data_IF_097235800854
#
_entry.id   IF_097235800854
#
_cell.length_a   1.000
_cell.length_b   1.000
_cell.length_c   1.000
_cell.angle_alpha   90.00
_cell.angle_beta   90.00
_cell.angle_gamma   90.00
#
_symmetry.space_group_name_H-M   'P 1'
#
loop_
_entity.id
_entity.type
_entity.pdbx_description
1 polymer ?
#
# COMPACT_ATOMS: atom_id res chain seq x y z
N UNK A 1 5.65 -19.90 18.50
CA UNK A 1 5.22 -19.12 17.21
C UNK A 1 6.08 -18.49 16.72
N UNK A 2 6.22 -18.71 15.45
CA UNK A 2 6.88 -17.41 14.48
C UNK A 2 6.32 -16.48 14.28
N UNK A 3 7.09 -15.29 14.72
CA UNK A 3 6.47 -14.22 14.72
C UNK A 3 5.89 -13.81 13.11
N UNK A 4 4.46 -13.76 12.94
CA UNK A 4 3.50 -13.50 11.71
C UNK A 4 3.31 -11.87 11.90
N UNK A 5 4.29 -11.24 12.08
CA UNK A 5 4.86 -10.04 11.86
C UNK A 5 5.10 -9.63 10.47
N UNK A 6 4.27 -8.51 10.32
CA UNK A 6 4.99 -7.93 8.43
C UNK A 6 6.12 -7.06 8.61
N UNK A 7 7.14 -6.59 8.28
CA UNK A 7 7.85 -5.37 8.31
C UNK A 7 8.13 -5.04 7.01
N UNK A 8 7.72 -3.65 7.21
CA UNK A 8 8.15 -2.47 6.13
C UNK A 8 9.76 -2.26 6.28
N UNK A 9 10.48 -2.33 6.12
CA UNK A 9 12.05 -1.33 5.38
C UNK A 9 12.10 -0.63 4.20
N UNK A 10 12.69 0.43 4.82
CA UNK A 10 13.20 0.97 3.49
C UNK A 10 14.13 2.14 3.92
N UNK A 11 15.10 1.15 2.99
CA UNK A 11 16.76 1.85 3.06
C UNK A 11 17.37 1.68 1.42
N UNK A 12 18.52 2.61 1.75
CA UNK A 12 19.64 2.26 0.82
C UNK A 12 20.30 1.23 0.28
N UNK A 13 20.73 1.52 -0.93
CA UNK A 13 21.71 0.62 -0.97
C UNK A 13 23.13 0.16 -0.34
N UNK A 14 23.21 1.69 0.26
CA UNK A 14 24.70 1.78 0.93
C UNK A 14 24.22 1.03 2.42
N UNK A 15 22.63 0.25 2.75
CA UNK A 15 22.50 0.49 4.51
C UNK A 15 21.48 1.52 4.84
N UNK A 16 21.39 2.30 4.45
CA UNK A 16 21.26 3.49 5.41
C UNK A 16 19.30 3.18 5.48
N UNK A 17 19.21 2.45 6.64
CA UNK A 17 17.13 2.72 6.69
C UNK A 17 16.87 3.95 6.90
N UNK A 18 15.58 4.33 6.24
CA UNK A 18 14.94 5.46 6.66
C UNK A 18 13.95 5.37 7.25
N UNK A 19 12.99 4.24 7.10
CA UNK A 19 12.05 3.79 8.14
C UNK A 19 12.17 2.30 8.24
N UNK A 20 11.33 1.92 9.20
CA UNK A 20 11.27 0.78 10.06
C UNK A 20 9.58 0.37 10.49
N UNK A 21 8.34 -0.32 9.73
CA UNK A 21 7.28 -0.25 10.22
C UNK A 21 6.89 -2.10 10.70
N UNK A 22 6.70 -2.10 11.38
CA UNK A 22 5.59 -2.95 11.73
C UNK A 22 4.62 -3.49 11.92
N UNK A 23 3.90 -4.66 11.13
CA UNK A 23 2.75 -4.65 11.12
C UNK A 23 2.31 -5.71 12.16
N UNK A 24 1.99 -5.69 13.22
CA UNK A 24 1.56 -7.26 13.59
C UNK A 24 -0.01 -8.04 13.08
N UNK A 25 -0.07 -9.37 13.76
CA UNK A 25 -1.67 -10.18 13.19
C UNK A 25 -2.62 -9.51 14.56
N UNK A 26 -2.72 -8.74 15.31
CA UNK A 26 -3.52 -8.31 15.95
C UNK A 26 -4.24 -6.87 15.75
N UNK A 27 -2.86 -6.10 14.70
CA UNK A 27 -3.35 -4.96 13.88
C UNK A 27 -2.44 -4.03 14.66
N UNK A 28 -1.70 -4.25 15.44
CA UNK A 28 -0.42 -3.35 16.16
C UNK A 28 0.46 -2.48 15.17
N UNK A 29 0.34 -1.38 15.11
CA UNK A 29 1.22 -0.76 14.28
C UNK A 29 2.50 -0.28 15.36
N UNK A 30 4.27 -0.25 14.77
CA UNK A 30 5.00 0.18 15.65
C UNK A 30 5.86 0.76 14.81
N UNK A 31 6.18 1.88 14.81
CA UNK A 31 7.49 2.44 13.73
C UNK A 31 8.48 2.56 14.79
N UNK A 32 9.42 1.11 14.51
CA UNK A 32 10.74 0.90 14.82
C UNK A 32 11.76 1.54 14.74
N UNK A 33 11.86 2.60 13.82
CA UNK A 33 12.83 3.31 12.91
C UNK A 33 12.05 4.00 11.92
N UNK A 34 12.41 5.86 12.52
CA UNK A 34 12.45 6.69 11.26
C UNK A 34 13.69 7.92 11.07
N UNK A 35 13.94 8.30 10.40
CA UNK A 35 14.48 9.42 10.10
C UNK A 35 14.13 10.33 10.63
N UNK A 36 14.85 12.01 11.26
CA UNK A 36 14.00 12.79 11.50
C UNK A 36 13.02 13.53 10.88
N UNK A 37 13.29 13.08 9.18
CA UNK A 37 12.45 14.06 8.39
C UNK A 37 11.00 13.01 8.32
N UNK A 38 10.93 11.41 8.44
CA UNK A 38 9.72 10.97 8.37
C UNK A 38 9.40 10.43 10.22
N UNK A 39 9.77 11.14 11.03
CA UNK A 39 9.59 10.48 12.21
C UNK A 39 8.28 11.80 13.26
N UNK A 40 7.94 13.05 11.94
CA UNK A 40 6.41 13.42 12.51
C UNK A 40 5.45 12.38 12.21
N UNK A 41 5.14 12.52 13.46
CA UNK A 41 3.32 11.85 13.34
C UNK A 41 2.52 11.52 12.14
N UNK A 42 2.60 12.93 11.47
CA UNK A 42 1.30 12.91 10.28
C UNK A 42 2.24 12.14 9.08
N UNK A 43 3.38 11.97 9.21
CA UNK A 43 3.94 11.51 8.18
C UNK A 43 4.22 9.98 8.16
N UNK A 44 4.14 9.36 9.29
CA UNK A 44 4.18 8.03 9.82
C UNK A 44 2.74 7.30 9.78
N UNK A 45 2.12 8.01 10.08
CA UNK A 45 0.18 7.87 9.76
C UNK A 45 0.03 7.82 8.50
N UNK A 46 0.77 9.14 7.26
CA UNK A 46 0.40 8.62 6.21
C UNK A 46 1.18 7.22 5.05
N UNK A 47 2.56 6.93 5.59
CA UNK A 47 2.96 6.06 5.26
C UNK A 47 2.07 4.51 5.70
N UNK A 48 1.86 4.70 7.34
CA UNK A 48 1.33 3.46 7.16
C UNK A 48 0.11 2.93 6.86
N UNK A 49 -1.05 3.54 6.23
CA UNK A 49 -2.03 3.71 5.52
C UNK A 49 -1.70 3.51 4.03
N UNK A 50 -0.89 3.81 3.67
CA UNK A 50 -0.23 3.84 2.37
C UNK A 50 0.31 2.00 2.50
N UNK A 51 0.91 1.51 3.34
CA UNK A 51 1.54 0.00 3.28
C UNK A 51 0.26 -0.74 3.79
N UNK A 52 -0.47 -0.30 4.39
CA UNK A 52 -1.97 -0.93 4.93
C UNK A 52 -2.43 -1.76 3.32
N UNK A 53 -2.82 -0.36 2.56
CA UNK A 53 -3.16 -0.55 1.56
C UNK A 53 -2.52 -1.95 0.46
N UNK A 54 -1.03 -1.57 0.58
CA UNK A 54 -0.24 -2.65 -0.09
C UNK A 54 -0.48 -3.77 0.20
N UNK A 55 -0.36 -3.99 1.62
CA UNK A 55 -0.19 -5.09 2.17
C UNK A 55 -1.07 -6.03 2.64
N UNK A 56 -2.33 -5.48 3.37
CA UNK A 56 -3.53 -5.85 4.01
C UNK A 56 -5.15 -5.57 3.15
N UNK A 57 -4.74 -6.06 1.65
CA UNK A 57 -6.81 -5.76 0.99
C UNK A 57 -7.50 -6.56 1.39
N UNK A 58 -7.20 -7.99 1.94
CA UNK A 58 -8.39 -8.52 2.57
C UNK A 58 -8.68 -8.74 3.63
N UNK A 59 -8.12 -7.38 4.28
CA UNK A 59 -8.85 -7.53 5.78
C UNK A 59 -10.04 -6.43 6.05
N UNK A 60 -10.23 -5.81 4.63
CA UNK A 60 -11.23 -4.94 4.45
C UNK A 60 -13.11 -5.94 3.84
N UNK A 61 -14.08 -5.23 4.49
CA UNK A 61 -14.87 -6.65 3.62
C UNK A 61 -15.34 -5.69 2.00
N UNK A 62 -15.54 -6.77 1.47
CA UNK A 62 -16.49 -6.55 -0.14
C UNK A 62 -17.66 -5.93 0.20
N UNK A 63 -17.58 -4.62 -0.62
CA UNK A 63 -18.89 -4.18 -0.48
C UNK A 63 -19.78 -4.19 -1.76
N UNK A 64 -18.36 -3.99 -3.15
CA UNK A 64 -19.56 -4.82 -4.42
C UNK A 64 -17.80 -4.93 -5.04
N UNK A 65 -18.42 -5.77 -6.55
CA UNK A 65 -17.73 -5.10 -7.75
C UNK A 65 -18.18 -5.10 -9.07
N UNK A 66 -17.54 -4.38 -9.67
CA UNK A 66 -18.39 -4.37 -10.62
C UNK A 66 -17.36 -4.09 -12.45
N UNK A 67 -17.73 -4.37 -13.32
CA UNK A 67 -16.83 -4.44 -14.50
C UNK A 67 -16.83 -2.97 -15.18
N UNK A 68 -15.98 -1.94 -15.20
CA UNK A 68 -16.01 -1.22 -16.95
C UNK A 68 -14.71 -1.31 -17.38
N UNK A 69 -14.98 -1.06 -18.47
CA UNK A 69 -14.44 -1.42 -19.87
C UNK A 69 -13.42 -2.64 -19.62
N UNK A 70 -12.21 -3.13 -19.83
CA UNK A 70 -11.47 -4.26 -19.63
C UNK A 70 -11.22 -4.40 -18.42
N UNK A 71 -11.38 -3.43 -17.29
CA UNK A 71 -11.30 -3.77 -15.90
C UNK A 71 -12.24 -4.20 -14.73
N UNK A 72 -11.86 -4.90 -13.74
CA UNK A 72 -12.62 -5.64 -13.16
C UNK A 72 -12.38 -4.77 -11.38
N UNK A 73 -13.27 -3.97 -10.81
CA UNK A 73 -13.34 -3.11 -9.51
C UNK A 73 -14.04 -3.98 -8.49
N UNK A 74 -12.86 -4.05 -7.40
CA UNK A 74 -13.72 -4.41 -6.48
C UNK A 74 -13.20 -3.13 -5.36
N UNK A 75 -15.06 -2.75 -4.41
CA UNK A 75 -14.82 -2.06 -3.88
C UNK A 75 -15.08 -2.38 -2.27
N UNK A 76 -13.70 -1.80 -1.32
CA UNK A 76 -13.70 -2.36 -0.21
C UNK A 76 -14.38 -1.55 0.95
N UNK A 77 -14.24 -1.75 1.84
CA UNK A 77 -14.61 -1.10 3.27
C UNK A 77 -13.70 -0.83 3.91
N UNK A 78 -13.38 1.05 3.59
CA UNK A 78 -12.34 1.27 4.75
C UNK A 78 -12.27 2.86 5.53
N UNK A 79 -13.21 2.20 6.90
CA UNK A 79 -13.81 3.59 7.45
C UNK A 79 -14.85 4.28 6.58
N UNK A 80 -14.67 5.57 6.41
CA UNK A 80 -15.28 6.43 5.69
C UNK A 80 -15.26 6.90 4.35
N UNK A 81 -14.09 6.04 3.71
CA UNK A 81 -13.57 6.04 2.29
C UNK A 81 -14.00 4.08 1.81
N UNK A 82 -13.82 4.67 0.30
CA UNK A 82 -13.84 2.90 -0.03
C UNK A 82 -12.25 2.93 -0.76
N UNK A 83 -11.47 1.17 -0.34
CA UNK A 83 -10.42 1.42 -1.66
C UNK A 83 -10.91 0.57 -2.75
N UNK A 84 -10.91 1.22 -4.04
CA UNK A 84 -10.73 -0.18 -4.91
C UNK A 84 -9.28 -0.78 -5.33
N UNK A 85 -9.64 -2.26 -5.87
CA UNK A 85 -8.38 -2.93 -5.88
C UNK A 85 -9.29 -3.62 -7.72
N UNK A 86 -8.19 -2.80 -8.60
CA UNK A 86 -8.43 -3.61 -10.13
C UNK A 86 -7.72 -4.08 -10.76
N UNK A 87 -8.39 -5.22 -11.38
CA UNK A 87 -7.79 -5.97 -12.07
C UNK A 87 -8.04 -5.96 -13.65
N UNK A 88 -7.29 -6.88 -14.80
CA UNK A 88 -7.88 -7.51 -15.92
C UNK A 88 -9.26 -7.75 -15.61
N UNK A 89 -9.63 -7.79 -16.73
CA UNK A 89 -11.29 -8.08 -17.08
C UNK A 89 -10.65 -9.95 -16.76
N UNK A 90 -9.45 -10.46 -16.79
CA UNK A 90 -9.70 -12.03 -16.77
C UNK A 90 -8.87 -12.64 -15.31
N UNK A 91 -8.83 -10.91 -14.33
CA UNK A 91 -8.23 -11.70 -13.14
C UNK A 91 -6.94 -12.14 -12.97
N UNK A 92 -5.78 -12.26 -13.98
CA UNK A 92 -4.82 -12.53 -14.35
C UNK A 92 -3.49 -11.81 -13.69
N UNK A 93 -4.13 -10.57 -13.54
CA UNK A 93 -3.29 -9.23 -13.33
C UNK A 93 -4.32 -8.25 -12.49
N UNK A 94 -3.42 -7.96 -11.30
CA UNK A 94 -3.55 -6.63 -10.65
C UNK A 94 -2.56 -5.21 -11.39
N UNK A 95 -4.26 -4.16 -11.39
CA UNK A 95 -3.24 -3.22 -12.41
C UNK A 95 -3.23 -1.78 -11.56
N UNK A 96 -3.88 -1.72 -10.60
CA UNK A 96 -3.62 -0.88 -9.40
C UNK A 96 -4.55 -0.98 -8.51
N UNK A 97 -4.50 -0.12 -6.89
CA UNK A 97 -5.22 -0.03 -5.98
C UNK A 97 -5.52 1.72 -5.68
N UNK A 98 -6.52 1.94 -5.33
CA UNK A 98 -7.46 3.18 -5.12
C UNK A 98 -7.71 3.28 -3.73
N UNK A 99 -7.34 4.32 -3.23
CA UNK A 99 -8.26 5.03 -1.75
C UNK A 99 -9.22 6.30 -2.53
N UNK A 100 -10.33 5.70 -1.87
CA UNK A 100 -10.94 7.59 -2.77
C UNK A 100 -11.96 7.71 -1.23
N UNK A 101 -12.45 8.93 -1.12
CA UNK A 101 -13.24 9.73 -0.20
C UNK A 101 -13.95 10.57 -0.96
N UNK A 102 -15.28 10.62 -0.57
CA UNK A 102 -15.92 11.72 -0.90
C UNK A 102 -16.00 11.62 -2.54
N UNK A 103 -16.15 10.56 -3.54
CA UNK A 103 -16.30 10.39 -4.97
C UNK A 103 -14.92 10.86 -5.28
N UNK A 104 -13.84 11.04 -4.20
CA UNK A 104 -12.37 11.72 -4.96
C UNK A 104 -11.76 10.58 -4.82
N UNK A 105 -10.57 10.40 -6.05
CA UNK A 105 -9.53 9.79 -5.72
C UNK A 105 -8.32 10.00 -4.70
N UNK A 106 -7.86 9.58 -3.96
CA UNK A 106 -6.75 10.51 -2.98
C UNK A 106 -5.65 9.99 -3.11
N UNK A 107 -5.46 8.76 -3.27
CA UNK A 107 -4.45 7.48 -3.70
C UNK A 107 -4.09 6.24 -4.43
N UNK A 108 -3.52 6.41 -5.51
CA UNK A 108 -3.38 5.31 -6.34
C UNK A 108 -2.06 5.03 -6.00
N UNK A 109 -2.11 3.97 -6.00
CA UNK A 109 -1.10 2.96 -6.29
C UNK A 109 -0.65 1.40 -7.27
N UNK A 110 0.27 1.82 -8.10
CA UNK A 110 0.70 0.44 -8.84
C UNK A 110 1.96 -0.20 -8.42
N UNK A 111 1.47 -1.31 -8.92
CA UNK A 111 2.55 -2.43 -9.02
C UNK A 111 3.18 -3.03 -10.53
N UNK A 112 4.75 -2.92 -10.66
CA UNK A 112 5.06 -3.83 -11.88
C UNK A 112 6.32 -5.09 -11.23
N UNK A 113 6.25 -6.05 -12.19
CA UNK A 113 7.24 -6.86 -11.81
C UNK A 113 6.75 -8.26 -11.63
N UNK A 114 7.73 -9.13 -10.59
CA UNK A 114 7.33 -10.30 -10.09
C UNK A 114 6.30 -10.31 -9.25
N UNK A 115 5.48 -11.58 -8.90
CA UNK A 115 4.30 -11.38 -8.65
C UNK A 115 3.67 -11.37 -7.64
N UNK A 116 2.53 -10.89 -7.01
CA UNK A 116 2.31 -9.74 -6.12
C UNK A 116 2.31 -9.70 -4.67
N UNK A 117 3.18 -10.46 -4.41
CA UNK A 117 3.52 -10.22 -2.99
C UNK A 117 5.36 -9.86 -2.70
N UNK A 118 6.24 -9.95 -3.88
CA UNK A 118 6.94 -9.59 -4.54
C UNK A 118 7.23 -8.80 -5.63
N UNK A 119 6.94 -7.23 -5.80
CA UNK A 119 6.64 -6.79 -7.03
C UNK A 119 8.71 -6.39 -7.36
N UNK A 120 8.66 -5.87 -8.89
CA UNK A 120 10.34 -5.50 -8.96
C UNK A 120 9.52 -4.00 -8.75
N UNK A 121 8.77 -3.13 -8.62
CA UNK A 121 8.50 -1.65 -8.13
C UNK A 121 7.13 -1.68 -7.63
N UNK A 122 6.97 -0.72 -6.82
CA UNK A 122 5.78 -0.08 -6.50
C UNK A 122 6.05 1.47 -6.05
N UNK A 123 4.97 1.88 -6.91
CA UNK A 123 4.66 3.53 -7.27
C UNK A 123 3.26 3.91 -6.68
N UNK A 124 3.54 5.02 -5.40
CA UNK A 124 2.14 5.55 -4.96
C UNK A 124 1.97 6.89 -5.06
N UNK A 125 0.72 7.56 -5.73
CA UNK A 125 0.55 8.90 -5.83
C UNK A 125 -0.37 9.11 -4.60
N UNK A 126 -0.18 10.31 -4.35
CA UNK A 126 -1.16 11.16 -3.04
C UNK A 126 -1.92 12.31 -3.79
N UNK A 127 -3.30 12.44 -4.09
CA UNK A 127 -3.71 13.30 -4.75
C UNK A 127 -4.31 14.44 -4.36
N UNK A 128 -4.33 14.66 -2.99
CA UNK A 128 -4.57 15.37 -1.60
C UNK A 128 -3.65 16.24 -0.98
N UNK A 129 -2.41 15.91 -1.22
CA UNK A 129 -0.90 17.01 -1.23
C UNK A 129 -0.02 16.44 -1.89
N UNK A 130 1.31 16.98 -2.35
CA UNK A 130 2.14 16.72 -3.03
C UNK A 130 3.26 15.84 -2.61
N UNK A 131 2.66 14.59 -2.80
CA UNK A 131 3.92 13.48 -2.20
C UNK A 131 3.98 12.08 -3.45
N UNK A 132 4.68 11.42 -3.84
CA UNK A 132 4.81 10.49 -4.48
C UNK A 132 6.21 9.31 -3.55
N UNK A 133 5.87 8.32 -3.87
CA UNK A 133 6.66 7.37 -3.50
C UNK A 133 6.81 6.32 -4.51
N UNK A 134 8.08 5.90 -4.70
CA UNK A 134 8.58 5.16 -5.76
C UNK A 134 9.63 4.10 -5.23
N UNK A 135 9.28 3.06 -5.00
CA UNK A 135 10.02 1.65 -4.42
C UNK A 135 10.49 0.56 -5.78
N UNK A 136 11.83 0.60 -5.34
CA UNK A 136 12.11 -0.82 -6.33
C UNK A 136 13.03 -1.79 -5.56
N UNK A 137 12.58 -2.84 -6.00
CA UNK A 137 13.29 -4.06 -5.17
C UNK A 137 14.65 -3.90 -5.24
N UNK A 138 15.86 -3.86 -4.34
CA UNK A 138 17.09 -4.10 -4.89
C UNK A 138 17.43 -5.49 -4.96
N UNK A 139 18.21 -5.83 -6.26
CA UNK A 139 18.86 -7.29 -6.57
C UNK A 139 19.76 -7.49 -5.46
N UNK A 140 19.90 -8.17 -5.46
CA UNK A 140 21.34 -8.67 -4.53
C UNK A 140 21.91 -9.65 -5.27
#
# INVERSE_FOLDING_TARGET
MPDSSVRVVFTSEAGLTFFDFEFRPDGTFTAKQAVNKFSNKAVINTLRKDFELILFPRTNQLLKSFTSGNEIWYALSSKNETDYFITNHDCTSFLRAEKTGKGKKKVEMKMSGAPHLAPDSVHLQHYTFNMQISLKKLDR
#
